data_IF_483642505363
#
_entry.id   IF_483642505363
#
_cell.length_a   1.000
_cell.length_b   1.000
_cell.length_c   1.000
_cell.angle_alpha   90.00
_cell.angle_beta   90.00
_cell.angle_gamma   90.00
#
_symmetry.space_group_name_H-M   'P 1'
#
loop_
_entity.id
_entity.type
_entity.pdbx_description
1 polymer ?
#
# COMPACT_ATOMS: atom_id res chain seq x y z
N UNK A 1 3.50 -52.71 -10.08
CA UNK A 1 2.39 -51.78 -10.29
C UNK A 1 3.39 -50.92 -9.31
N UNK A 2 3.80 -49.63 -9.73
CA UNK A 2 4.63 -48.66 -8.62
C UNK A 2 3.49 -47.71 -8.23
N UNK A 3 3.46 -47.34 -6.91
CA UNK A 3 2.33 -46.53 -6.09
C UNK A 3 3.39 -45.37 -5.75
N UNK A 4 3.73 -44.34 -6.23
CA UNK A 4 3.72 -43.04 -6.06
C UNK A 4 4.59 -42.67 -4.61
N UNK A 5 5.83 -42.03 -4.38
CA UNK A 5 6.28 -41.43 -3.15
C UNK A 5 6.12 -39.76 -3.78
N UNK A 6 5.17 -39.22 -2.99
CA UNK A 6 5.26 -37.74 -3.06
C UNK A 6 6.60 -37.55 -1.89
N UNK A 7 7.50 -36.86 -2.13
CA UNK A 7 8.58 -36.68 -0.99
C UNK A 7 8.60 -35.17 -1.07
N UNK A 8 7.67 -34.91 -0.21
CA UNK A 8 7.33 -33.32 0.44
C UNK A 8 8.38 -33.25 1.34
N UNK A 9 9.47 -32.43 1.51
CA UNK A 9 9.93 -32.64 2.84
C UNK A 9 10.13 -31.31 2.98
N UNK A 10 9.43 -31.58 4.84
CA UNK A 10 9.38 -30.48 5.68
C UNK A 10 10.00 -29.11 5.37
N UNK A 11 8.94 -28.04 4.97
CA UNK A 11 9.17 -26.74 5.75
C UNK A 11 8.34 -26.41 6.81
N UNK A 12 8.75 -27.06 7.71
CA UNK A 12 9.37 -25.92 9.22
C UNK A 12 9.06 -24.28 8.66
N UNK A 13 7.89 -23.41 8.55
CA UNK A 13 7.83 -22.68 8.85
C UNK A 13 7.08 -22.29 9.94
N UNK A 14 7.78 -21.60 11.30
CA UNK A 14 7.40 -21.24 12.11
C UNK A 14 5.75 -20.61 12.60
N UNK A 15 4.38 -21.56 12.64
CA UNK A 15 3.40 -21.05 12.08
C UNK A 15 3.51 -20.05 13.85
N UNK A 16 3.87 -18.49 13.71
CA UNK A 16 3.62 -17.65 15.05
C UNK A 16 2.59 -17.17 14.95
N UNK A 17 1.56 -17.59 15.51
CA UNK A 17 0.44 -16.85 16.34
C UNK A 17 0.72 -15.90 17.18
N UNK A 18 0.07 -14.45 16.80
CA UNK A 18 0.09 -13.77 17.95
C UNK A 18 -1.25 -13.40 17.72
N UNK A 19 -1.47 -13.91 18.76
CA UNK A 19 -2.85 -12.84 19.70
C UNK A 19 -3.71 -11.75 18.80
N UNK A 20 -5.12 -12.60 18.89
CA UNK A 20 -6.05 -11.42 18.14
C UNK A 20 -6.76 -11.01 19.86
N UNK A 21 -6.40 -9.13 19.87
CA UNK A 21 -7.41 -8.32 20.70
C UNK A 21 -8.31 -7.25 19.57
N UNK A 22 -9.14 -6.38 20.50
CA UNK A 22 -10.46 -6.48 19.55
C UNK A 22 -9.67 -5.43 18.40
N UNK A 23 -10.04 -5.30 17.24
CA UNK A 23 -10.05 -4.77 16.00
C UNK A 23 -11.18 -3.58 16.29
N UNK A 24 -10.41 -2.23 15.44
CA UNK A 24 -11.23 -1.34 14.47
C UNK A 24 -9.43 -1.25 13.30
N UNK A 25 -9.37 -2.04 12.14
CA UNK A 25 -8.33 -1.36 11.29
C UNK A 25 -7.24 -2.24 11.87
N UNK A 26 -6.45 -1.60 10.53
CA UNK A 26 -4.85 -1.84 10.98
C UNK A 26 -4.09 -0.97 11.42
N UNK A 27 -2.84 -1.43 11.31
CA UNK A 27 -2.03 -0.12 12.36
C UNK A 27 -1.46 1.16 11.21
N UNK A 28 -1.36 2.15 11.43
CA UNK A 28 -1.40 3.21 10.48
C UNK A 28 0.55 3.09 10.49
N UNK A 29 1.14 2.42 11.37
CA UNK A 29 2.60 2.50 10.92
C UNK A 29 3.12 0.83 11.08
N UNK A 30 4.47 0.83 11.10
CA UNK A 30 4.58 -0.20 11.21
C UNK A 30 6.55 0.02 11.51
N UNK A 31 7.31 -0.56 13.02
CA UNK A 31 8.65 -0.46 12.50
C UNK A 31 9.48 -0.96 12.26
N UNK A 32 8.94 -2.57 11.49
CA UNK A 32 9.41 -3.24 11.73
C UNK A 32 9.44 -2.91 9.37
N UNK A 33 10.21 -4.35 9.07
CA UNK A 33 10.10 -4.61 7.33
C UNK A 33 8.47 -4.57 6.99
N UNK A 34 8.40 -4.26 6.15
CA UNK A 34 7.15 -3.91 5.09
C UNK A 34 7.36 -4.64 3.94
N UNK A 35 5.99 -5.11 3.41
CA UNK A 35 6.14 -5.27 1.80
C UNK A 35 5.28 -4.43 1.41
N UNK A 36 5.49 -3.96 0.39
CA UNK A 36 4.62 -3.18 -1.05
C UNK A 36 4.48 -3.61 -2.37
N UNK A 37 3.23 -2.93 -2.77
CA UNK A 37 2.78 -2.95 -4.03
C UNK A 37 2.89 -1.85 -4.54
N UNK A 38 3.07 -1.57 -5.94
CA UNK A 38 2.96 -0.62 -7.32
C UNK A 38 0.99 0.26 -6.83
N UNK A 39 1.20 1.28 -7.21
CA UNK A 39 -0.19 1.48 -7.68
C UNK A 39 0.26 2.30 -8.59
N UNK A 40 -0.78 2.04 -9.69
CA UNK A 40 -0.16 3.26 -10.72
C UNK A 40 -1.69 3.40 -11.56
N UNK A 41 -1.81 4.53 -12.28
CA UNK A 41 -3.30 5.01 -13.23
C UNK A 41 -2.92 3.72 -14.43
N UNK A 42 -4.29 3.62 -15.20
CA UNK A 42 -4.03 2.90 -16.18
C UNK A 42 -3.44 3.32 -17.30
N UNK A 43 -2.54 4.37 -17.66
CA UNK A 43 -1.54 4.85 -18.22
C UNK A 43 0.12 4.28 -17.68
N UNK A 44 0.22 3.50 -16.68
CA UNK A 44 1.12 2.82 -15.90
C UNK A 44 1.98 3.58 -15.05
N UNK A 45 2.12 4.80 -15.31
CA UNK A 45 2.38 5.64 -14.25
C UNK A 45 2.05 6.01 -12.37
N UNK A 46 3.56 5.17 -11.96
CA UNK A 46 2.86 5.17 -10.51
C UNK A 46 2.44 5.96 -9.69
N UNK A 47 1.59 5.59 -8.82
CA UNK A 47 0.96 6.89 -8.06
C UNK A 47 1.21 6.57 -6.52
N UNK A 48 1.46 5.73 -6.20
CA UNK A 48 1.76 5.23 -4.61
C UNK A 48 2.16 4.22 -4.39
N UNK A 49 2.19 3.40 -3.51
CA UNK A 49 2.31 2.12 -2.62
C UNK A 49 1.24 1.48 -1.76
N UNK A 50 1.25 0.11 -1.86
CA UNK A 50 0.32 -0.19 -0.73
C UNK A 50 1.65 -1.17 -0.02
N UNK A 51 1.22 -0.53 1.38
CA UNK A 51 2.39 -1.70 2.14
C UNK A 51 1.62 -1.92 3.20
N UNK A 52 2.19 -3.15 3.86
CA UNK A 52 1.64 -4.14 4.80
C UNK A 52 2.49 -4.79 5.20
N UNK A 53 2.15 -5.22 6.84
CA UNK A 53 3.19 -6.25 7.62
C UNK A 53 2.24 -6.95 8.64
N UNK A 54 1.98 -8.42 8.32
CA UNK A 54 1.25 -9.19 9.22
C UNK A 54 1.55 -8.98 10.65
N UNK A 55 2.90 -9.10 10.78
CA UNK A 55 3.64 -9.18 11.82
C UNK A 55 3.14 -7.91 13.24
N UNK A 56 3.11 -6.95 12.94
CA UNK A 56 2.49 -5.98 13.11
C UNK A 56 1.22 -5.61 13.02
N UNK A 57 0.41 -6.19 11.83
CA UNK A 57 -1.17 -6.41 12.16
C UNK A 57 -1.28 -4.58 11.32
N UNK A 58 -0.48 -4.25 10.85
CA UNK A 58 -0.34 -2.64 10.03
C UNK A 58 -0.30 -2.65 8.20
N UNK A 59 -1.30 -1.74 8.20
CA UNK A 59 -0.99 -1.83 6.21
C UNK A 59 -1.65 -0.36 5.97
N UNK A 60 -0.91 0.09 5.20
CA UNK A 60 -1.37 1.46 4.86
C UNK A 60 -0.93 1.93 2.96
N UNK A 61 -1.40 3.54 2.69
CA UNK A 61 -0.93 3.64 1.26
C UNK A 61 0.22 4.70 1.57
N UNK A 62 0.90 4.85 0.93
CA UNK A 62 2.19 5.71 0.99
C UNK A 62 1.92 6.64 -0.46
N UNK A 63 1.54 8.10 -0.52
CA UNK A 63 1.58 8.40 -2.39
C UNK A 63 2.95 8.62 -2.65
N UNK A 64 3.09 8.39 -3.83
CA UNK A 64 4.23 9.19 -4.96
C UNK A 64 4.30 10.50 -4.89
N UNK A 65 5.09 11.19 -4.13
CA UNK A 65 5.11 12.76 -4.90
C UNK A 65 5.43 13.57 -5.61
N UNK A 66 6.03 12.67 -6.73
CA UNK A 66 5.90 13.28 -8.25
C UNK A 66 4.67 13.16 -8.66
N UNK A 67 3.83 12.31 -8.50
CA UNK A 67 2.25 11.64 -9.10
C UNK A 67 1.20 13.10 -8.70
N UNK A 68 1.42 14.10 -7.69
CA UNK A 68 0.48 15.11 -6.65
C UNK A 68 -0.45 14.93 -6.67
N UNK A 69 -1.40 15.89 -6.41
CA UNK A 69 -2.29 16.33 -5.26
C UNK A 69 -3.20 14.48 -5.41
N UNK A 70 -3.74 14.02 -7.16
CA UNK A 70 -4.21 13.06 -6.96
C UNK A 70 -4.34 11.69 -6.52
N UNK A 71 -2.20 11.58 -6.79
CA UNK A 71 -2.09 10.52 -5.51
C UNK A 71 -2.51 10.41 -4.50
N UNK A 72 -1.89 11.84 -3.67
CA UNK A 72 -2.80 11.79 -2.70
C UNK A 72 -4.26 11.84 -1.48
N UNK A 73 -5.44 12.23 -3.54
CA UNK A 73 -6.51 11.84 -2.68
C UNK A 73 -6.79 10.35 -2.94
N UNK A 74 -5.74 9.76 -4.12
CA UNK A 74 -6.23 8.14 -3.93
C UNK A 74 -5.71 7.59 -2.95
N UNK A 75 -5.36 7.97 -1.84
CA UNK A 75 -5.51 7.43 -0.83
C UNK A 75 -6.73 7.02 -0.04
N UNK A 76 -7.45 8.09 -0.03
CA UNK A 76 -9.07 7.98 0.70
C UNK A 76 -9.13 6.34 0.90
N UNK A 77 -9.07 6.27 -1.38
CA UNK A 77 -10.07 5.18 -1.46
C UNK A 77 -9.40 3.53 -0.70
N UNK A 78 -7.64 3.86 -0.85
CA UNK A 78 -7.44 2.47 -0.23
C UNK A 78 -7.29 2.23 1.46
N UNK A 79 -7.35 3.29 1.44
CA UNK A 79 -7.59 3.58 3.58
C UNK A 79 -8.63 2.52 3.76
N UNK A 80 -9.97 2.89 2.69
CA UNK A 80 -11.29 2.79 3.15
C UNK A 80 -11.40 0.84 2.81
N UNK A 81 -10.93 0.51 2.02
CA UNK A 81 -10.56 -0.90 1.11
C UNK A 81 -9.89 -1.63 2.39
N UNK A 82 -8.85 -0.98 3.09
CA UNK A 82 -8.01 -1.88 4.42
C UNK A 82 -9.02 -1.80 5.00
N UNK A 83 -9.60 -0.84 5.95
CA UNK A 83 -10.61 -0.80 6.83
C UNK A 83 -11.76 -1.95 6.61
N UNK A 84 -12.46 -1.82 5.42
CA UNK A 84 -13.81 -3.10 4.96
C UNK A 84 -12.60 -4.31 4.90
N UNK A 85 -11.65 -4.63 4.86
CA UNK A 85 -10.61 -5.78 4.97
C UNK A 85 -10.60 -6.00 6.03
N UNK A 86 -10.02 -5.18 7.06
CA UNK A 86 -10.14 -5.90 8.48
C UNK A 86 -11.24 -5.64 9.14
N UNK A 87 -12.41 -5.10 8.69
CA UNK A 87 -13.94 -5.02 9.26
C UNK A 87 -13.92 -6.77 9.54
N UNK A 88 -13.87 -7.31 8.70
CA UNK A 88 -14.17 -8.93 7.88
C UNK A 88 -12.64 -9.61 8.85
N UNK A 89 -11.97 -9.30 9.07
CA UNK A 89 -10.68 -10.15 9.60
C UNK A 89 -9.64 -10.88 9.20
N UNK A 90 -9.65 -10.50 7.68
CA UNK A 90 -8.18 -9.89 6.85
C UNK A 90 -7.03 -9.99 7.40
N UNK A 91 -6.49 -10.66 7.48
CA UNK A 91 -4.34 -10.09 7.88
C UNK A 91 -4.34 -8.94 6.15
N UNK A 92 -3.18 -8.22 6.68
CA UNK A 92 -2.96 -6.77 6.05
C UNK A 92 -2.23 -7.83 4.77
N UNK A 93 -1.56 -9.29 4.52
CA UNK A 93 -1.62 -9.82 3.26
C UNK A 93 -2.34 -10.62 3.02
N UNK A 94 -3.50 -11.08 3.20
CA UNK A 94 -4.49 -11.14 2.87
C UNK A 94 -5.40 -10.15 2.17
N UNK A 95 -5.84 -9.55 2.83
CA UNK A 95 -6.38 -8.13 2.11
C UNK A 95 -6.03 -7.74 0.84
N UNK A 96 -4.46 -7.18 0.86
CA UNK A 96 -3.62 -7.45 -0.30
C UNK A 96 -3.67 -7.94 -1.36
N UNK A 97 -3.59 -8.82 -1.12
CA UNK A 97 -4.20 -10.75 -2.27
C UNK A 97 -5.60 -10.15 -2.88
N UNK A 98 -6.46 -10.27 -1.93
CA UNK A 98 -7.88 -9.69 -2.49
C UNK A 98 -8.15 -8.73 -3.17
N UNK A 99 -7.78 -7.56 -3.00
CA UNK A 99 -7.75 -6.39 -3.92
C UNK A 99 -7.35 -7.04 -5.05
N UNK A 100 -5.97 -7.62 -5.42
CA UNK A 100 -5.24 -7.80 -6.64
C UNK A 100 -5.88 -8.58 -7.47
N UNK A 101 -6.65 -10.14 -6.42
CA UNK A 101 -7.54 -11.06 -7.01
C UNK A 101 -8.61 -10.26 -7.87
N UNK A 102 -9.34 -9.29 -6.89
CA UNK A 102 -10.57 -8.50 -7.56
C UNK A 102 -10.31 -7.57 -8.13
N UNK A 103 -8.95 -6.95 -9.12
CA UNK A 103 -8.37 -6.18 -9.77
C UNK A 103 -9.49 -4.71 -9.04
N UNK A 104 -8.83 -5.00 -7.99
CA UNK A 104 -9.66 -3.47 -6.77
C UNK A 104 -9.01 -2.61 -7.52
N UNK A 105 -9.46 -1.08 -7.99
CA UNK A 105 -8.96 -0.20 -8.05
C UNK A 105 -10.18 1.12 -8.47
N UNK A 106 -9.84 2.23 -9.09
CA UNK A 106 -10.52 2.99 -9.61
C UNK A 106 -9.73 4.02 -10.78
N UNK A 107 -10.82 4.98 -11.81
CA UNK A 107 -9.95 5.93 -12.56
C UNK A 107 -8.91 6.57 -11.09
N UNK A 108 -9.66 6.89 -10.11
CA UNK A 108 -9.49 7.96 -9.44
C UNK A 108 -8.23 7.49 -8.45
N UNK A 109 -8.01 5.97 -8.40
CA UNK A 109 -7.26 5.54 -6.93
C UNK A 109 -5.94 4.35 -7.68
N UNK A 110 -5.80 4.81 -9.32
CA UNK A 110 -5.01 3.47 -9.59
C UNK A 110 -5.86 1.87 -9.46
N UNK A 111 -4.97 1.21 -10.02
CA UNK A 111 -4.56 -0.46 -9.46
C UNK A 111 -3.65 -1.30 -8.85
N UNK A 112 -3.43 -2.02 -8.39
CA UNK A 112 -2.06 -2.04 -7.75
C UNK A 112 -2.11 -3.34 -9.21
N UNK A 113 -0.50 -3.14 -8.98
CA UNK A 113 0.44 -2.98 -10.76
C UNK A 113 0.78 -4.74 -10.70
N UNK A 114 0.48 -5.82 -11.42
CA UNK A 114 1.12 -7.07 -11.26
C UNK A 114 2.65 -7.38 -11.09
N UNK A 115 2.84 -8.00 -10.29
CA UNK A 115 4.66 -8.43 -9.71
C UNK A 115 5.28 -7.27 -9.31
N UNK A 116 4.17 -6.49 -9.17
CA UNK A 116 5.37 -5.40 -8.58
C UNK A 116 5.84 -5.50 -6.77
N UNK A 117 5.37 -6.38 -6.41
CA UNK A 117 5.75 -7.15 -5.01
C UNK A 117 7.24 -6.65 -4.64
N UNK A 118 7.82 -6.07 -3.35
CA UNK A 118 8.71 -5.92 -2.90
C UNK A 118 9.06 -5.74 -1.04
N UNK A 119 9.91 -5.43 -0.74
CA UNK A 119 10.27 -5.18 0.51
C UNK A 119 10.98 -3.73 0.82
N UNK A 120 10.85 -3.47 2.12
CA UNK A 120 11.19 -2.01 2.30
C UNK A 120 11.10 -2.41 4.10
N UNK A 121 12.61 -1.67 4.78
CA UNK A 121 12.73 -1.84 5.54
C UNK A 121 12.30 -1.84 6.71
N UNK A 122 11.54 -0.32 6.40
CA UNK A 122 10.22 0.11 7.03
C UNK A 122 9.13 0.92 6.59
N UNK A 123 7.82 1.48 7.01
CA UNK A 123 7.68 2.55 6.62
C UNK A 123 8.33 3.98 5.86
N UNK A 124 8.99 4.30 6.62
CA UNK A 124 10.11 5.43 6.72
C UNK A 124 10.47 5.79 5.23
N UNK A 125 11.23 4.43 5.15
CA UNK A 125 11.84 3.85 4.06
C UNK A 125 11.30 4.07 2.60
N UNK A 126 10.45 3.77 2.86
CA UNK A 126 9.14 3.47 1.28
C UNK A 126 8.68 5.16 1.50
N UNK A 127 8.34 5.78 2.64
CA UNK A 127 7.83 7.16 2.19
C UNK A 127 9.20 7.72 1.81
N UNK A 128 10.32 7.54 2.26
CA UNK A 128 11.30 8.75 1.48
C UNK A 128 11.59 7.32 0.27
N UNK A 129 11.53 6.81 -0.05
CA UNK A 129 11.55 6.54 -1.62
C UNK A 129 10.52 7.39 -2.59
N UNK A 130 9.26 7.54 -2.01
CA UNK A 130 8.31 7.69 -2.87
C UNK A 130 8.25 9.19 -2.83
N UNK A 131 9.68 9.96 -1.81
CA UNK A 131 9.78 11.15 -1.94
C UNK A 131 8.89 11.99 -0.83
N UNK A 132 7.65 11.30 -0.16
CA UNK A 132 7.10 11.88 0.69
C UNK A 132 7.80 11.96 2.30
N UNK A 133 7.67 13.12 3.11
CA UNK A 133 8.34 13.21 4.54
C UNK A 133 7.55 12.68 4.94
N UNK A 134 7.74 12.03 6.07
CA UNK A 134 7.42 10.70 7.40
C UNK A 134 6.04 11.74 8.18
N UNK A 135 5.90 12.58 8.22
CA UNK A 135 4.68 13.50 8.35
C UNK A 135 3.47 13.48 7.40
N UNK A 136 3.65 12.78 6.64
CA UNK A 136 2.33 12.79 5.47
C UNK A 136 2.48 14.10 4.78
N UNK A 137 2.99 15.29 4.99
CA UNK A 137 2.75 16.54 4.12
C UNK A 137 3.77 16.70 2.90
N UNK A 138 2.91 16.91 2.19
CA UNK A 138 3.88 16.66 0.93
C UNK A 138 5.05 17.92 1.26
N UNK A 139 6.23 18.07 0.54
CA UNK A 139 7.06 18.93 0.71
C UNK A 139 6.52 19.79 -0.28
N UNK A 140 6.18 20.83 0.11
CA UNK A 140 5.35 21.77 -0.53
C UNK A 140 6.85 22.21 -1.55
N UNK A 141 6.77 22.34 -3.01
CA UNK A 141 7.61 23.07 -4.27
C UNK A 141 7.47 24.60 -3.47
N UNK A 142 9.00 25.47 -3.19
CA UNK A 142 8.91 26.84 -3.11
C UNK A 142 8.30 27.06 -4.57
N UNK A 143 6.73 28.16 -4.54
CA UNK A 143 7.00 28.94 -5.63
C UNK A 143 6.02 28.23 -6.62
N UNK A 144 4.89 28.36 -6.65
CA UNK A 144 4.20 28.62 -8.34
C UNK A 144 3.55 30.26 -8.09
N UNK A 145 4.32 31.20 -7.85
CA UNK A 145 3.87 32.92 -8.20
C UNK A 145 2.78 32.85 -9.07
N UNK A 146 1.63 33.11 -8.47
CA UNK A 146 0.85 33.96 -9.58
C UNK A 146 0.79 34.41 -10.61
N UNK A 147 0.49 33.60 -11.66
CA UNK A 147 -0.08 34.31 -13.43
C UNK A 147 -1.83 34.64 -13.26
N UNK A 148 -2.23 35.34 -12.40
CA UNK A 148 -3.39 36.11 -12.58
C UNK A 148 -3.12 37.77 -13.14
N UNK A 149 -3.57 37.87 -14.45
CA UNK A 149 -3.85 38.96 -14.71
C UNK A 149 -4.70 39.09 -15.60
N UNK A 150 -6.04 39.45 -15.52
CA UNK A 150 -6.73 40.41 -15.83
C UNK A 150 -6.53 40.46 -17.09
N UNK A 151 -7.94 39.93 -18.04
CA UNK A 151 -7.98 41.09 -19.28
C UNK A 151 -8.95 41.62 -18.86
N UNK A 152 -8.86 43.14 -19.78
CA UNK A 152 -9.73 43.74 -20.30
C UNK A 152 -9.00 44.52 -21.54
N UNK A 153 -9.26 44.15 -22.30
CA UNK A 153 -10.28 45.21 -23.45
C UNK A 153 -11.58 44.59 -23.90
#
# INVERSE_FOLDING_TARGET
>A
MGTGEWNTPRLTEDVHFQLAGPKPGYAPTASGPVRYRRIAWSGGDVIGYLWYSDTENAAGYVPEAAAGDDAFNAGTFWYRRFAEAGDRGLSPSEAVAEFRERNTGSRGAGWIVADSESEATSVERLSASAGVSPNGVPLKRPDQESGRRRGTD
#
